data_IF_695974749564
#
_entry.id   IF_695974749564
#
_cell.length_a   1.000
_cell.length_b   1.000
_cell.length_c   1.000
_cell.angle_alpha   90.00
_cell.angle_beta   90.00
_cell.angle_gamma   90.00
#
_symmetry.space_group_name_H-M   'P 1'
#
loop_
_entity.id
_entity.type
_entity.pdbx_description
1 polymer ?
#
# COMPACT_ATOMS: atom_id res chain seq x y z
N UNK A 1 50.87 -48.33 -41.21
CA UNK A 1 49.98 -49.76 -40.72
C UNK A 1 49.32 -49.20 -39.76
N UNK A 2 48.11 -49.45 -39.76
CA UNK A 2 47.07 -49.36 -38.74
C UNK A 2 45.85 -48.32 -38.66
N UNK A 3 44.86 -48.98 -39.49
CA UNK A 3 43.70 -48.41 -39.59
C UNK A 3 42.56 -48.80 -38.01
N UNK A 4 41.77 -48.44 -37.41
CA UNK A 4 40.37 -48.65 -37.83
C UNK A 4 39.74 -47.85 -37.01
N UNK A 5 38.48 -47.25 -37.68
CA UNK A 5 37.76 -46.24 -36.84
C UNK A 5 36.94 -46.84 -35.99
N UNK A 6 36.11 -45.80 -34.81
CA UNK A 6 34.64 -45.57 -35.08
C UNK A 6 33.75 -44.38 -34.78
N UNK A 7 33.12 -43.59 -35.42
CA UNK A 7 32.41 -42.53 -35.08
C UNK A 7 30.83 -42.79 -33.81
N UNK A 8 30.97 -42.13 -33.30
CA UNK A 8 30.02 -42.54 -32.03
C UNK A 8 29.62 -40.92 -31.76
N UNK A 9 28.38 -40.38 -31.79
CA UNK A 9 27.52 -39.55 -31.36
C UNK A 9 26.05 -40.12 -31.48
N UNK A 10 24.89 -40.12 -30.11
CA UNK A 10 23.96 -38.89 -30.44
C UNK A 10 24.15 -38.20 -29.00
N UNK A 11 23.03 -37.34 -29.03
CA UNK A 11 22.42 -36.76 -28.43
C UNK A 11 21.41 -37.56 -27.27
N UNK A 12 21.94 -36.38 -26.17
CA UNK A 12 20.12 -36.43 -25.49
C UNK A 12 20.00 -34.45 -25.09
N UNK A 13 18.56 -34.27 -25.64
CA UNK A 13 17.84 -33.00 -25.78
C UNK A 13 17.12 -33.65 -24.14
N UNK A 14 16.58 -32.11 -24.17
CA UNK A 14 15.81 -31.93 -22.91
C UNK A 14 16.47 -31.26 -21.70
N UNK A 15 15.93 -30.52 -20.83
CA UNK A 15 15.13 -29.48 -20.97
C UNK A 15 15.05 -27.85 -20.84
N UNK A 16 14.45 -27.70 -21.88
CA UNK A 16 14.15 -25.87 -22.04
C UNK A 16 12.78 -26.36 -20.42
N UNK A 17 13.26 -25.69 -19.72
CA UNK A 17 12.48 -25.08 -18.06
C UNK A 17 11.34 -24.42 -18.66
N UNK A 18 9.95 -24.57 -19.91
CA UNK A 18 9.42 -23.41 -19.36
C UNK A 18 9.07 -22.82 -17.89
N UNK A 19 9.56 -22.34 -17.13
CA UNK A 19 9.19 -21.68 -16.45
C UNK A 19 7.69 -20.71 -16.94
N UNK A 20 6.85 -21.63 -15.74
CA UNK A 20 5.64 -20.80 -15.74
C UNK A 20 5.82 -19.55 -15.52
N UNK A 21 4.42 -18.67 -15.87
CA UNK A 21 4.63 -17.35 -15.96
C UNK A 21 4.47 -16.52 -14.36
N UNK A 22 6.16 -16.43 -14.07
CA UNK A 22 6.13 -15.62 -12.52
C UNK A 22 7.55 -14.74 -12.95
N UNK A 23 6.78 -13.62 -13.55
CA UNK A 23 8.24 -12.24 -13.43
C UNK A 23 9.14 -12.27 -12.68
N UNK A 24 10.52 -12.54 -13.07
CA UNK A 24 11.50 -12.48 -12.36
C UNK A 24 11.87 -11.24 -11.57
N UNK A 25 12.50 -11.28 -10.59
CA UNK A 25 12.47 -10.09 -9.51
C UNK A 25 12.99 -8.91 -10.67
N UNK A 26 14.25 -9.26 -11.76
CA UNK A 26 14.68 -8.61 -11.92
C UNK A 26 14.03 -7.73 -13.44
N UNK A 27 12.87 -8.25 -13.60
CA UNK A 27 11.62 -7.47 -14.51
C UNK A 27 10.58 -6.71 -13.60
N UNK A 28 10.30 -6.58 -12.09
CA UNK A 28 10.02 -6.22 -11.42
C UNK A 28 11.11 -4.89 -10.91
N UNK A 29 12.00 -4.57 -10.72
CA UNK A 29 13.05 -3.62 -10.64
C UNK A 29 12.97 -2.38 -11.42
N UNK A 30 12.88 -1.99 -10.66
CA UNK A 30 12.62 -0.57 -11.36
C UNK A 30 13.19 1.13 -11.21
N UNK A 31 13.64 2.07 -11.58
CA UNK A 31 13.97 3.15 -11.09
C UNK A 31 13.40 4.45 -10.90
N UNK A 32 11.75 4.04 -11.49
CA UNK A 32 10.92 5.40 -11.03
C UNK A 32 11.24 6.28 -11.50
N UNK A 33 12.34 6.61 -12.64
CA UNK A 33 12.33 7.67 -13.31
C UNK A 33 11.79 8.33 -14.75
N UNK A 34 10.38 7.60 -15.06
CA UNK A 34 9.93 8.06 -16.10
C UNK A 34 8.32 8.47 -15.51
N UNK A 35 7.75 9.20 -16.04
CA UNK A 35 6.90 10.10 -15.60
C UNK A 35 5.75 9.31 -16.38
N UNK A 36 4.78 8.45 -15.60
CA UNK A 36 3.48 8.30 -16.49
C UNK A 36 2.42 8.72 -16.36
N UNK A 37 2.02 9.47 -15.52
CA UNK A 37 0.71 10.28 -14.87
C UNK A 37 1.24 11.76 -14.19
N UNK A 38 0.72 12.63 -14.65
CA UNK A 38 1.03 14.11 -14.16
C UNK A 38 -0.69 14.85 -14.54
N UNK A 39 -1.51 14.92 -13.59
CA UNK A 39 -2.67 14.75 -13.59
C UNK A 39 -3.09 16.21 -12.26
N UNK A 40 -4.23 16.98 -12.22
CA UNK A 40 -4.98 17.69 -11.20
C UNK A 40 -5.76 16.36 -11.52
N UNK A 41 -7.06 17.48 -10.58
CA UNK A 41 -8.40 16.33 -10.49
C UNK A 41 -9.39 17.31 -10.40
N UNK A 42 -10.94 16.82 -10.02
CA UNK A 42 -12.02 17.77 -9.53
C UNK A 42 -11.71 17.82 -7.89
N UNK A 43 -10.66 17.17 -6.91
CA UNK A 43 -10.81 17.80 -5.69
C UNK A 43 -9.69 19.31 -5.22
N UNK A 44 -10.48 19.85 -4.79
CA UNK A 44 -9.75 21.27 -3.76
C UNK A 44 -8.51 20.62 -3.36
N UNK A 45 -7.31 21.34 -3.13
CA UNK A 45 -6.51 20.91 -2.41
C UNK A 45 -7.18 20.79 -0.37
N UNK A 46 -7.24 19.89 -0.30
CA UNK A 46 -7.81 19.09 1.08
C UNK A 46 -6.86 18.82 1.78
N UNK A 47 -6.83 18.90 3.48
CA UNK A 47 -6.00 18.16 3.94
C UNK A 47 -7.05 17.85 5.73
N UNK A 48 -8.02 17.75 5.32
CA UNK A 48 -9.29 17.55 6.23
C UNK A 48 -9.41 15.96 6.16
N UNK A 49 -9.05 14.67 5.41
CA UNK A 49 -9.02 13.35 5.12
C UNK A 49 -7.75 12.62 5.13
N UNK A 50 -8.10 11.44 4.42
CA UNK A 50 -6.69 10.61 3.86
C UNK A 50 -7.23 10.52 2.36
N UNK A 51 -5.85 10.92 1.71
CA UNK A 51 -5.88 10.29 0.59
C UNK A 51 -5.08 9.06 0.35
N UNK A 52 -6.03 8.34 -0.87
CA UNK A 52 -5.04 7.05 -1.25
C UNK A 52 -5.79 6.77 -3.10
N UNK A 53 -4.61 6.28 -3.59
CA UNK A 53 -5.05 5.22 -4.84
C UNK A 53 -5.51 3.77 -4.78
N UNK A 54 -6.53 3.60 -5.11
CA UNK A 54 -7.28 2.12 -5.06
C UNK A 54 -8.21 1.82 -5.87
N UNK A 55 -8.03 0.47 -7.07
CA UNK A 55 -9.47 0.61 -7.67
C UNK A 55 -10.19 0.65 -7.18
N UNK A 56 -11.13 1.44 -7.52
CA UNK A 56 -12.43 1.31 -6.72
C UNK A 56 -13.87 1.31 -7.27
N UNK A 57 -13.37 1.06 -8.92
CA UNK A 57 -14.20 0.94 -9.86
C UNK A 57 -14.38 -0.46 -10.37
N UNK A 58 -13.51 -1.75 -10.10
CA UNK A 58 -12.81 -2.81 -10.40
C UNK A 58 -12.72 -3.11 -11.64
N UNK A 59 -12.15 -2.14 -12.06
CA UNK A 59 -11.42 -1.77 -13.95
C UNK A 59 -10.15 -2.00 -13.34
N UNK A 60 -9.31 -2.37 -12.77
CA UNK A 60 -7.96 -2.85 -12.66
C UNK A 60 -6.82 -1.63 -12.33
N UNK A 61 -7.83 -0.76 -12.40
CA UNK A 61 -6.35 0.62 -12.76
C UNK A 61 -7.02 1.71 -11.46
N UNK A 62 -6.02 2.08 -10.64
CA UNK A 62 -6.09 2.61 -9.54
C UNK A 62 -6.69 3.79 -9.23
N UNK A 63 -8.38 4.17 -8.72
CA UNK A 63 -8.67 5.49 -8.87
C UNK A 63 -8.43 6.56 -7.93
N UNK A 64 -8.90 8.04 -7.70
CA UNK A 64 -8.03 8.76 -6.31
C UNK A 64 -9.36 8.71 -5.65
N UNK A 65 -8.88 8.11 -4.63
CA UNK A 65 -9.77 8.29 -3.17
C UNK A 65 -9.54 9.09 -1.98
N UNK A 66 -11.25 9.50 -1.79
CA UNK A 66 -10.41 10.81 -0.27
C UNK A 66 -11.99 10.49 0.59
N UNK A 67 -11.19 10.09 2.45
CA UNK A 67 -12.07 9.87 2.47
C UNK A 67 -11.48 11.23 3.65
N UNK A 68 -12.84 11.88 3.60
CA UNK A 68 -13.15 12.95 4.35
C UNK A 68 -13.42 12.95 5.60
N UNK A 69 -12.15 13.34 6.85
CA UNK A 69 -12.74 12.61 7.82
C UNK A 69 -12.95 13.94 9.08
N UNK A 70 -12.75 15.42 8.69
CA UNK A 70 -13.36 16.13 9.56
C UNK A 70 -14.16 17.03 8.49
N UNK A 71 -14.69 17.88 9.08
CA UNK A 71 -15.64 19.43 8.37
C UNK A 71 -15.94 18.79 6.95
N UNK A 72 -16.82 17.58 7.30
CA UNK A 72 -17.87 17.32 6.09
C UNK A 72 -18.88 17.67 5.47
N UNK A 73 -19.87 17.08 4.69
CA UNK A 73 -20.86 18.29 4.69
C UNK A 73 -22.30 17.57 5.08
N UNK A 74 -22.22 16.13 5.29
CA UNK A 74 -23.28 15.47 5.96
C UNK A 74 -23.02 15.46 7.50
N UNK A 75 -22.11 15.83 7.65
CA UNK A 75 -21.74 15.66 9.03
C UNK A 75 -21.01 14.08 9.76
N UNK A 76 -20.88 13.33 8.77
CA UNK A 76 -19.87 11.67 8.55
C UNK A 76 -19.19 11.48 8.37
N UNK A 77 -18.48 10.78 8.38
CA UNK A 77 -16.83 10.44 6.99
C UNK A 77 -17.85 10.25 6.38
N UNK A 78 -16.96 10.97 4.86
CA UNK A 78 -17.38 10.71 3.50
C UNK A 78 -15.90 10.49 2.57
N UNK A 79 -16.70 9.44 1.69
CA UNK A 79 -16.08 8.76 0.62
C UNK A 79 -16.38 9.09 -0.80
N UNK A 80 -15.05 9.90 -1.59
CA UNK A 80 -15.45 10.47 -2.24
C UNK A 80 -14.42 9.64 -3.39
N UNK A 81 -14.80 9.33 -4.88
CA UNK A 81 -13.66 8.78 -5.69
C UNK A 81 -14.13 9.42 -7.42
N UNK A 82 -12.65 9.31 -7.68
CA UNK A 82 -12.40 10.31 -9.07
C UNK A 82 -11.93 9.22 -9.62
N UNK A 83 -12.74 8.98 -11.17
CA UNK A 83 -11.93 7.98 -11.43
C UNK A 83 -10.70 8.29 -12.83
N UNK A 84 -10.00 7.59 -12.57
CA UNK A 84 -9.13 7.73 -13.54
C UNK A 84 -8.84 7.27 -14.70
N UNK A 85 -9.78 6.76 -15.53
CA UNK A 85 -10.03 7.15 -16.66
C UNK A 85 -10.51 7.93 -17.39
N UNK A 86 -10.92 9.16 -16.74
CA UNK A 86 -11.29 10.38 -16.55
C UNK A 86 -10.45 11.63 -16.56
N UNK A 87 -9.11 10.97 -16.15
CA UNK A 87 -7.47 11.57 -15.83
C UNK A 87 -8.33 12.46 -14.60
N UNK A 88 -9.24 11.79 -13.71
CA UNK A 88 -9.57 12.09 -12.24
C UNK A 88 -10.62 13.40 -12.55
N UNK A 89 -11.15 13.46 -13.24
CA UNK A 89 -12.11 14.70 -13.99
C UNK A 89 -13.02 14.61 -13.51
N UNK A 90 -13.94 12.88 -13.18
CA UNK A 90 -14.94 12.31 -13.54
C UNK A 90 -14.80 11.83 -11.63
N UNK A 91 -16.05 12.82 -11.00
CA UNK A 91 -16.76 11.78 -9.35
C UNK A 91 -17.40 10.41 -9.83
N UNK A 92 -17.40 9.38 -9.38
CA UNK A 92 -18.02 8.46 -9.62
C UNK A 92 -18.71 7.99 -8.63
N UNK A 93 -18.59 8.48 -7.51
CA UNK A 93 -18.46 8.11 -5.69
C UNK A 93 -18.72 9.46 -4.94
N UNK A 94 -19.63 9.14 -3.93
CA UNK A 94 -19.69 10.56 -3.39
C UNK A 94 -21.02 10.43 -2.60
N UNK A 95 -20.45 9.82 -1.25
CA UNK A 95 -21.40 9.51 -0.11
C UNK A 95 -20.87 9.81 1.67
N UNK A 96 -21.66 10.06 2.17
CA UNK A 96 -21.47 10.07 4.07
C UNK A 96 -21.60 8.67 4.35
N UNK A 97 -21.01 8.19 5.29
CA UNK A 97 -20.32 6.84 5.75
C UNK A 97 -21.57 6.39 7.20
N UNK A 98 -21.73 5.37 7.74
CA UNK A 98 -21.81 5.08 9.42
C UNK A 98 -21.22 5.83 10.33
N UNK A 99 -19.91 6.05 9.47
CA UNK A 99 -19.05 6.82 10.99
C UNK A 99 -19.13 8.18 11.36
N UNK A 100 -19.16 8.29 12.56
CA UNK A 100 -18.85 9.80 13.11
C UNK A 100 -17.35 10.29 12.73
N UNK A 101 -17.66 11.56 12.56
CA UNK A 101 -16.32 12.31 12.18
C UNK A 101 -15.41 12.15 13.55
N UNK A 102 -14.09 10.88 13.06
CA UNK A 102 -13.10 10.29 14.30
C UNK A 102 -11.42 11.02 13.84
N UNK A 103 -10.99 10.90 14.43
CA UNK A 103 -9.52 11.42 14.22
C UNK A 103 -8.57 10.70 15.08
N UNK A 104 -8.74 9.22 15.80
CA UNK A 104 -7.92 8.60 16.68
C UNK A 104 -7.41 7.32 15.75
N UNK A 105 -7.56 6.77 14.86
CA UNK A 105 -6.98 6.06 14.10
C UNK A 105 -6.62 6.51 13.10
N UNK A 106 -6.27 5.60 12.16
CA UNK A 106 -6.05 5.58 10.81
C UNK A 106 -7.56 4.91 10.12
N UNK A 107 -7.58 5.70 8.54
CA UNK A 107 -8.80 5.56 7.49
C UNK A 107 -7.91 4.79 6.31
N UNK A 108 -8.88 4.16 5.85
CA UNK A 108 -8.20 3.50 4.51
C UNK A 108 -9.29 2.87 3.99
N UNK A 109 -9.16 2.91 2.44
CA UNK A 109 -10.30 1.84 1.43
C UNK A 109 -9.51 0.68 1.60
N UNK A 110 -9.78 -0.47 1.17
CA UNK A 110 -9.26 -1.65 0.83
C UNK A 110 -10.24 -2.79 0.27
N UNK A 111 -9.82 -3.67 -0.74
CA UNK A 111 -10.40 -4.30 -1.55
C UNK A 111 -11.50 -5.55 -0.94
N UNK A 112 -12.71 -4.66 -1.58
CA UNK A 112 -14.16 -5.72 -1.05
C UNK A 112 -14.10 -6.94 -2.28
N UNK A 113 -14.53 -8.07 -0.86
CA UNK A 113 -14.93 -9.24 -1.47
C UNK A 113 -15.73 -9.60 -2.43
N UNK A 114 -17.07 -8.61 -1.89
CA UNK A 114 -18.19 -8.60 -2.34
C UNK A 114 -18.95 -7.58 -3.39
N UNK A 115 -17.95 -6.38 -3.79
CA UNK A 115 -18.80 -5.47 -4.63
C UNK A 115 -17.22 -4.53 -5.07
N UNK A 116 -18.00 -4.31 -6.67
CA UNK A 116 -16.23 -3.64 -6.93
C UNK A 116 -16.49 -1.75 -5.98
N UNK A 117 -17.38 -1.26 -5.45
CA UNK A 117 -16.69 -0.55 -4.64
C UNK A 117 -16.18 -1.18 -3.47
N UNK A 118 -14.66 -0.05 -2.70
CA UNK A 118 -13.86 -1.04 -1.67
C UNK A 118 -14.58 -0.78 -0.53
N UNK A 119 -14.38 -1.30 0.33
CA UNK A 119 -14.79 -1.58 1.87
C UNK A 119 -13.94 -0.22 2.99
N UNK A 120 -14.91 0.08 3.50
CA UNK A 120 -14.26 1.41 4.37
C UNK A 120 -13.98 0.93 5.30
N UNK A 121 -12.17 0.71 5.78
CA UNK A 121 -11.90 0.32 7.32
C UNK A 121 -11.37 1.12 8.33
N UNK A 122 -11.68 1.87 9.19
CA UNK A 122 -11.19 2.55 10.36
C UNK A 122 -10.32 1.67 11.19
N UNK A 123 -9.23 1.71 11.41
CA UNK A 123 -8.30 1.07 12.54
C UNK A 123 -8.18 2.11 13.69
N UNK A 124 -9.30 1.98 14.78
CA UNK A 124 -8.75 2.91 15.92
C UNK A 124 -7.71 2.29 16.82
N UNK A 125 -7.34 3.66 17.09
CA UNK A 125 -5.81 3.29 17.41
C UNK A 125 -5.03 4.00 18.83
N UNK A 126 -6.52 4.69 19.34
CA UNK A 126 -5.99 5.46 20.53
C UNK A 126 -7.78 5.78 21.01
N UNK A 127 -8.01 6.01 22.36
CA UNK A 127 -9.30 6.56 23.22
C UNK A 127 -10.18 5.35 22.50
N UNK A 128 -10.03 4.13 22.76
CA UNK A 128 -10.82 3.15 22.49
C UNK A 128 -11.46 2.48 23.48
N UNK A 129 -13.06 1.96 23.69
CA UNK A 129 -13.17 1.40 25.00
C UNK A 129 -12.59 0.43 25.36
N UNK A 130 -12.12 -0.28 24.55
CA UNK A 130 -11.46 -1.74 24.55
C UNK A 130 -10.08 -1.59 25.87
N UNK A 131 -9.43 0.06 25.70
CA UNK A 131 -8.06 0.27 25.18
C UNK A 131 -7.10 -0.35 24.85
N UNK A 132 -7.46 -1.52 23.56
CA UNK A 132 -7.27 -2.27 22.59
C UNK A 132 -7.25 -1.49 21.16
N UNK A 133 -6.31 -1.42 20.05
CA UNK A 133 -6.90 -1.03 18.82
C UNK A 133 -7.73 -1.76 18.66
N UNK A 134 -8.95 -1.08 17.61
CA UNK A 134 -10.13 -2.18 17.13
C UNK A 134 -10.22 -1.86 15.69
N UNK A 135 -10.72 -2.50 14.73
CA UNK A 135 -10.55 -2.33 13.39
C UNK A 135 -12.18 -3.12 13.40
N UNK A 136 -12.82 -1.62 12.57
CA UNK A 136 -13.92 -1.33 12.14
C UNK A 136 -14.53 -1.01 10.39
N UNK A 137 -15.34 -1.88 9.73
CA UNK A 137 -15.13 -2.23 8.75
C UNK A 137 -16.86 -1.87 7.97
N UNK A 138 -17.01 -0.95 7.47
CA UNK A 138 -18.22 -0.58 6.53
C UNK A 138 -18.32 -1.23 5.32
N UNK A 139 -19.31 -1.90 4.66
CA UNK A 139 -19.19 -2.43 3.48
C UNK A 139 -19.56 -1.12 2.10
N UNK A 140 -18.53 -1.88 1.29
CA UNK A 140 -18.58 -1.16 0.14
C UNK A 140 -19.70 -1.58 -0.82
N UNK A 141 -20.57 -2.85 -0.88
CA UNK A 141 -21.63 -3.10 -1.37
C UNK A 141 -22.46 -2.39 -0.86
N UNK A 142 -22.96 -1.91 0.45
CA UNK A 142 -23.90 -1.11 1.47
C UNK A 142 -23.53 0.27 0.76
N UNK A 143 -22.69 0.93 -0.06
CA UNK A 143 -22.10 2.09 -0.09
C UNK A 143 -21.53 2.80 1.72
N UNK A 144 -21.41 2.11 2.16
CA UNK A 144 -20.88 2.90 3.80
C UNK A 144 -22.21 2.04 4.63
N UNK A 145 -23.21 2.11 4.09
CA UNK A 145 -23.97 2.46 5.60
C UNK A 145 -24.20 0.56 6.06
N UNK A 146 -23.57 0.10 6.34
CA UNK A 146 -23.25 -1.34 6.89
C UNK A 146 -22.20 -1.43 7.81
N UNK A 147 -21.80 -1.83 8.93
CA UNK A 147 -20.41 -1.95 9.66
C UNK A 147 -20.94 -3.18 9.57
N UNK A 148 -19.79 -4.22 8.78
CA UNK A 148 -19.95 -5.83 9.01
C UNK A 148 -18.64 -6.19 10.25
N UNK A 149 -18.42 -5.28 10.45
CA UNK A 149 -16.65 -5.96 11.29
C UNK A 149 -16.34 -4.62 12.29
N UNK A 150 -16.54 -4.61 13.35
CA UNK A 150 -16.20 -4.22 14.46
C UNK A 150 -15.41 -5.03 15.70
N UNK A 151 -14.06 -5.17 16.00
CA UNK A 151 -12.98 -5.85 16.15
C UNK A 151 -11.94 -5.45 17.36
N UNK A 152 -12.07 -5.87 18.87
CA UNK A 152 -11.05 -5.30 19.53
C UNK A 152 -9.85 -6.47 19.28
N UNK A 153 -8.66 -5.95 18.99
CA UNK A 153 -7.63 -6.78 18.85
C UNK A 153 -6.44 -7.35 19.90
N UNK A 154 -5.70 -7.71 19.33
CA UNK A 154 -4.42 -7.95 20.53
C UNK A 154 -3.63 -6.84 20.83
N UNK A 155 -3.56 -5.59 20.28
CA UNK A 155 -2.89 -4.84 20.60
C UNK A 155 -3.47 -3.97 21.83
N UNK A 156 -2.33 -3.36 22.16
CA UNK A 156 -2.42 -2.13 22.94
C UNK A 156 -2.93 -0.83 22.10
N UNK A 157 -3.58 0.00 22.74
CA UNK A 157 -3.91 1.27 21.82
C UNK A 157 -2.61 2.27 21.83
N UNK A 158 -2.10 2.26 20.23
CA UNK A 158 -0.27 2.98 20.21
C UNK A 158 -0.20 3.71 18.81
N UNK A 159 -0.44 4.80 18.03
CA UNK A 159 0.29 5.68 17.21
C UNK A 159 1.55 5.99 16.36
N UNK A 160 2.21 5.41 17.31
CA UNK A 160 3.77 5.09 17.06
C UNK A 160 4.65 4.88 15.84
N UNK A 161 3.79 4.35 15.03
CA UNK A 161 3.89 3.91 13.20
C UNK A 161 2.50 4.11 12.55
N UNK A 162 2.46 3.20 11.66
CA UNK A 162 1.87 2.52 10.33
C UNK A 162 0.71 1.83 10.36
N UNK A 163 -0.99 2.11 10.16
CA UNK A 163 -1.69 1.06 10.62
C UNK A 163 -2.44 1.31 9.17
N UNK A 164 -2.51 -0.49 8.76
CA UNK A 164 -3.33 -1.00 7.46
C UNK A 164 -3.56 -2.49 7.49
N UNK A 165 -4.28 -2.66 6.34
CA UNK A 165 -4.66 -4.13 6.70
C UNK A 165 -4.36 -4.34 4.97
N UNK A 166 -3.46 -6.00 5.24
CA UNK A 166 -3.08 -6.68 4.56
C UNK A 166 -3.09 -8.06 4.27
N UNK A 167 -3.63 -9.18 2.84
CA UNK A 167 -3.31 -10.59 3.20
C UNK A 167 -2.20 -10.98 3.17
N UNK A 168 -1.67 -11.41 4.85
CA UNK A 168 -0.50 -11.09 5.15
C UNK A 168 0.05 -12.30 4.63
N UNK A 169 -0.65 -13.45 5.22
CA UNK A 169 -0.61 -15.09 4.83
C UNK A 169 -1.07 -15.68 3.66
N UNK A 170 -1.71 -14.92 2.89
CA UNK A 170 -2.79 -15.51 1.91
C UNK A 170 -4.09 -16.50 1.82
N UNK A 171 -4.24 -16.08 2.92
CA UNK A 171 -5.71 -17.00 3.71
C UNK A 171 -6.85 -16.30 3.16
N UNK A 172 -6.81 -15.44 2.03
CA UNK A 172 -7.56 -14.01 1.27
C UNK A 172 -8.12 -13.51 2.59
N UNK A 173 -7.90 -13.28 3.76
CA UNK A 173 -8.67 -12.76 4.94
C UNK A 173 -7.49 -11.71 5.45
N UNK A 174 -7.50 -10.01 5.41
CA UNK A 174 -7.33 -9.03 5.45
C UNK A 174 -6.46 -9.33 7.19
N UNK A 175 -5.73 -9.19 7.19
CA UNK A 175 -4.75 -9.25 8.75
C UNK A 175 -4.54 -8.08 8.95
N UNK A 176 -4.13 -7.91 10.28
CA UNK A 176 -3.85 -6.24 10.85
C UNK A 176 -2.38 -5.66 10.73
N UNK A 177 -1.86 -5.09 10.32
CA UNK A 177 -0.62 -4.84 10.10
C UNK A 177 -0.48 -3.99 10.64
N UNK A 178 0.92 -3.61 11.83
CA UNK A 178 1.24 -2.44 12.38
C UNK A 178 2.94 -2.36 11.84
N UNK A 179 3.45 -1.09 11.26
CA UNK A 179 4.57 -0.80 11.70
C UNK A 179 5.30 0.31 12.59
N UNK A 180 5.80 -0.42 13.46
CA UNK A 180 6.33 0.57 14.26
C UNK A 180 7.45 1.26 14.08
N UNK A 181 7.37 2.60 13.87
CA UNK A 181 8.29 3.30 13.42
C UNK A 181 8.89 4.76 14.84
N UNK A 182 8.45 4.30 15.61
CA UNK A 182 8.53 5.39 16.95
C UNK A 182 8.71 4.14 18.14
N UNK A 183 9.22 4.68 19.12
CA UNK A 183 9.60 4.36 20.51
C UNK A 183 9.60 2.94 20.47
N UNK A 184 9.97 1.93 19.42
CA UNK A 184 10.59 0.70 19.32
C UNK A 184 11.77 -0.12 20.48
N UNK A 185 11.22 -1.24 20.64
CA UNK A 185 11.93 -1.43 22.29
C UNK A 185 13.37 -2.10 20.87
N UNK A 186 13.28 -2.41 19.68
CA UNK A 186 14.57 -2.78 19.45
C UNK A 186 15.43 -2.29 18.61
N UNK A 187 15.11 -0.60 18.49
CA UNK A 187 15.84 0.46 18.07
C UNK A 187 15.96 0.83 16.50
N UNK A 188 15.02 -0.48 15.99
CA UNK A 188 15.13 -0.31 14.84
C UNK A 188 13.60 0.13 14.16
N UNK A 189 12.93 -0.42 13.05
CA UNK A 189 11.56 -0.63 12.60
C UNK A 189 11.00 -1.82 12.79
N UNK A 190 9.67 -2.02 13.36
CA UNK A 190 8.92 -3.32 13.96
C UNK A 190 7.99 -3.87 13.18
N UNK A 191 7.81 -4.55 12.15
CA UNK A 191 6.49 -5.18 11.48
C UNK A 191 6.25 -6.18 12.48
N UNK A 192 4.56 -5.90 13.09
CA UNK A 192 3.86 -6.74 13.97
C UNK A 192 2.68 -7.39 13.05
N UNK A 193 2.03 -8.19 12.50
CA UNK A 193 0.64 -8.68 12.58
C UNK A 193 -0.22 -9.87 12.71
N UNK A 194 -1.10 -9.28 12.92
CA UNK A 194 -2.32 -9.99 14.16
C UNK A 194 -3.22 -10.56 12.74
N UNK A 195 -3.92 -11.95 12.73
CA UNK A 195 -4.12 -12.84 11.95
C UNK A 195 -5.74 -12.01 11.78
N UNK A 196 -6.28 -11.87 10.62
CA UNK A 196 -7.69 -11.80 10.36
C UNK A 196 -8.47 -12.50 10.52
N UNK A 197 -8.12 -14.06 10.13
CA UNK A 197 -9.07 -15.29 10.11
C UNK A 197 -8.92 -15.72 11.97
N UNK A 198 -7.85 -15.08 13.01
CA UNK A 198 -8.05 -15.50 14.29
C UNK A 198 -8.84 -13.96 14.98
N UNK A 199 -9.56 -13.39 14.20
CA UNK A 199 -10.19 -11.75 14.33
C UNK A 199 -9.30 -10.97 15.05
N UNK A 200 -8.25 -11.12 14.47
CA UNK A 200 -6.94 -10.36 15.16
C UNK A 200 -6.81 -10.62 16.94
N UNK A 201 -6.97 -11.33 17.37
CA UNK A 201 -6.74 -11.98 18.35
C UNK A 201 -5.44 -12.67 18.47
N UNK A 202 -4.40 -13.51 17.31
CA UNK A 202 -3.37 -13.89 17.96
C UNK A 202 -2.23 -13.21 16.69
N UNK A 203 -0.99 -12.46 17.05
CA UNK A 203 0.19 -12.45 16.47
C UNK A 203 0.53 -14.11 15.64
N UNK A 204 0.33 -13.58 14.18
CA UNK A 204 1.24 -14.25 13.04
C UNK A 204 2.93 -13.89 12.67
N UNK A 205 3.17 -12.66 12.87
CA UNK A 205 4.75 -12.08 12.96
C UNK A 205 4.97 -10.80 13.94
N UNK A 206 5.80 -10.88 14.53
CA UNK A 206 6.20 -9.87 15.09
C UNK A 206 8.09 -9.75 15.01
N UNK A 207 8.75 -9.01 14.53
CA UNK A 207 9.91 -9.00 14.18
C UNK A 207 10.77 -7.12 14.17
N UNK A 208 11.78 -7.58 14.52
CA UNK A 208 12.62 -6.32 14.13
C UNK A 208 13.06 -6.10 12.66
N UNK A 209 13.40 -5.12 11.52
CA UNK A 209 13.47 -5.18 10.41
C UNK A 209 14.73 -4.85 10.07
N UNK A 210 16.17 -4.94 9.03
CA UNK A 210 17.00 -4.32 8.79
C UNK A 210 17.54 -2.89 9.03
N UNK A 211 15.76 -1.97 9.02
CA UNK A 211 16.12 -0.34 8.97
C UNK A 211 16.08 0.14 10.26
N UNK A 212 17.27 0.44 10.49
CA UNK A 212 17.27 1.90 11.45
C UNK A 212 16.57 2.67 11.97
N UNK A 213 16.02 3.23 12.93
CA UNK A 213 14.82 4.25 13.02
C UNK A 213 15.84 5.21 12.70
N UNK A 214 15.25 6.42 11.50
CA UNK A 214 15.62 7.20 10.90
C UNK A 214 15.06 8.69 10.44
N UNK A 215 14.62 9.18 11.65
CA UNK A 215 13.63 10.04 11.60
C UNK A 215 12.29 9.27 11.18
N UNK A 216 11.11 10.27 11.51
CA UNK A 216 9.71 9.80 10.93
C UNK A 216 9.42 10.24 9.57
N UNK A 217 10.56 10.23 8.53
CA UNK A 217 9.74 10.87 7.47
C UNK A 217 9.87 9.86 6.18
N UNK A 218 8.83 9.83 5.46
CA UNK A 218 8.05 9.05 4.96
C UNK A 218 7.03 8.39 4.85
N UNK A 219 6.63 7.01 4.00
CA UNK A 219 5.62 6.21 4.27
C UNK A 219 6.32 5.07 4.24
N UNK A 220 5.63 3.83 4.99
CA UNK A 220 5.39 2.68 4.79
C UNK A 220 4.12 1.62 4.68
N UNK A 221 4.36 0.74 3.88
CA UNK A 221 3.30 -0.16 3.40
C UNK A 221 3.80 -2.00 3.50
N UNK A 222 2.65 -2.81 3.25
CA UNK A 222 3.56 -4.14 2.82
C UNK A 222 2.82 -3.82 1.29
N UNK A 223 3.78 -4.62 0.89
CA UNK A 223 3.34 -4.65 -1.20
C UNK A 223 3.92 -5.95 -1.82
N UNK A 224 3.13 -5.91 -2.49
CA UNK A 224 3.60 -7.35 -3.46
C UNK A 224 4.75 -6.92 -4.47
N UNK A 225 5.57 -6.50 -4.10
CA UNK A 225 6.84 -6.49 -4.63
C UNK A 225 7.49 -7.70 -5.75
N UNK A 226 7.95 -8.60 -4.78
CA UNK A 226 8.76 -9.55 -5.16
C UNK A 226 8.00 -10.66 -6.15
N UNK A 227 6.34 -10.98 -5.91
CA UNK A 227 5.93 -11.70 -6.30
C UNK A 227 4.49 -10.79 -6.38
N UNK A 228 2.89 -11.17 -6.75
CA UNK A 228 1.65 -11.06 -6.96
C UNK A 228 1.51 -11.63 -5.56
N UNK A 229 1.72 -12.30 -4.61
CA UNK A 229 1.34 -13.08 -3.33
C UNK A 229 2.26 -12.46 -2.19
N UNK A 230 3.40 -11.50 -2.29
CA UNK A 230 4.39 -10.94 -1.54
C UNK A 230 3.74 -10.03 -0.44
N UNK A 231 4.51 -9.61 0.66
CA UNK A 231 3.73 -8.61 1.42
C UNK A 231 5.22 -8.07 1.63
N UNK A 232 5.94 -8.12 0.86
CA UNK A 232 7.18 -6.96 1.37
C UNK A 232 7.28 -5.35 1.58
N UNK A 233 7.84 -5.18 2.26
CA UNK A 233 8.06 -3.67 3.37
C UNK A 233 8.69 -2.82 2.30
N UNK A 234 7.42 -2.51 2.18
CA UNK A 234 8.63 -0.75 1.28
C UNK A 234 8.40 0.55 2.04
N UNK A 235 9.22 0.99 2.06
CA UNK A 235 9.86 2.61 2.71
C UNK A 235 9.72 3.40 1.37
N UNK A 236 8.60 4.55 1.13
CA UNK A 236 8.72 5.60 0.63
C UNK A 236 9.70 7.12 1.23
N UNK A 237 10.84 7.36 1.36
CA UNK A 237 11.33 8.28 1.94
C UNK A 237 11.30 9.66 1.12
N UNK A 238 10.10 10.81 1.84
CA UNK A 238 10.05 11.70 1.07
C UNK A 238 11.16 12.79 2.06
N UNK A 239 11.54 12.84 2.46
CA UNK A 239 12.29 14.19 3.31
C UNK A 239 13.88 13.25 3.98
N UNK A 240 14.49 13.92 4.29
CA UNK A 240 16.18 13.96 4.67
C UNK A 240 16.48 12.70 3.91
N UNK A 241 16.42 12.34 2.34
CA UNK A 241 17.15 11.44 1.61
C UNK A 241 18.31 11.78 1.27
N UNK A 242 19.24 11.32 1.11
CA UNK A 242 20.73 11.13 0.45
C UNK A 242 21.06 11.67 -0.93
N UNK A 243 20.13 11.49 -1.62
CA UNK A 243 20.03 11.88 -2.73
C UNK A 243 19.41 13.59 -3.15
N UNK A 244 18.53 13.97 -2.48
CA UNK A 244 17.53 15.27 -2.60
C UNK A 244 16.29 15.02 -3.78
N UNK A 245 16.21 13.80 -3.87
CA UNK A 245 14.97 12.91 -4.44
C UNK A 245 14.27 12.06 -3.67
N UNK A 246 12.68 11.61 -3.80
CA UNK A 246 12.40 10.27 -3.09
C UNK A 246 13.00 9.29 -3.53
N UNK A 247 13.41 8.56 -1.86
CA UNK A 247 14.05 6.58 -2.20
C UNK A 247 13.14 5.96 -1.83
N UNK A 248 12.99 5.38 -2.74
CA UNK A 248 12.46 3.84 -2.56
C UNK A 248 13.32 2.98 -2.02
N UNK A 249 13.22 2.03 -0.62
CA UNK A 249 13.58 0.83 -0.28
C UNK A 249 12.53 0.28 -0.14
N UNK A 250 12.62 -1.55 -0.77
CA UNK A 250 12.34 -2.95 -0.62
C UNK A 250 12.77 -4.09 0.62
N UNK A 251 11.87 -4.40 1.31
CA UNK A 251 12.82 -5.09 1.93
C UNK A 251 11.97 -6.33 2.36
N UNK A 252 12.57 -7.52 2.18
CA UNK A 252 11.65 -8.78 1.28
C UNK A 252 11.06 -9.51 2.76
N UNK A 253 9.82 -9.84 2.43
CA UNK A 253 8.97 -10.88 3.22
C UNK A 253 9.64 -12.07 3.84
N UNK A 254 10.21 -12.57 2.70
CA UNK A 254 11.04 -14.07 2.77
C UNK A 254 12.41 -14.33 3.66
N UNK A 255 12.87 -13.13 3.79
CA UNK A 255 13.73 -12.65 4.22
C UNK A 255 13.71 -12.70 5.90
N UNK A 256 12.26 -12.38 6.65
CA UNK A 256 11.45 -11.89 7.37
C UNK A 256 12.59 -9.99 8.01
N UNK A 257 12.40 -9.22 6.57
CA UNK A 257 12.81 -8.28 6.45
C UNK A 257 14.20 -7.82 6.84
N UNK A 258 14.85 -8.56 6.17
CA UNK A 258 16.36 -8.38 6.61
C UNK A 258 17.06 -7.98 5.37
N UNK A 259 16.84 -8.90 4.12
CA UNK A 259 17.45 -8.22 2.99
C UNK A 259 16.98 -6.82 1.89
N UNK A 260 17.59 -6.18 1.74
CA UNK A 260 16.89 -5.21 1.12
C UNK A 260 16.90 -5.85 -0.70
N UNK A 261 15.87 -5.59 -1.33
CA UNK A 261 15.61 -6.56 -2.40
C UNK A 261 15.42 -5.19 -3.21
N UNK A 262 15.01 -4.11 -3.31
CA UNK A 262 15.22 -2.83 -4.47
C UNK A 262 15.56 -1.35 -3.32
N UNK A 263 16.43 -0.87 -3.57
CA UNK A 263 17.32 0.56 -3.22
C UNK A 263 17.01 1.52 -4.63
N UNK A 264 16.59 2.65 -4.82
CA UNK A 264 16.80 3.56 -5.68
C UNK A 264 15.95 4.75 -5.33
N UNK A 265 16.99 6.16 -5.99
CA UNK A 265 16.10 7.23 -6.16
C UNK A 265 15.31 7.53 -7.16
N UNK A 266 13.75 7.94 -7.00
CA UNK A 266 12.93 8.38 -8.04
C UNK A 266 13.29 9.78 -8.81
N UNK A 267 12.65 10.04 -9.93
CA UNK A 267 12.49 11.58 -10.46
C UNK A 267 11.92 11.87 -9.67
N UNK A 268 11.33 12.25 -8.84
CA UNK A 268 10.58 12.91 -8.03
C UNK A 268 12.07 14.09 -6.58
N UNK A 269 12.03 15.11 -6.29
CA UNK A 269 12.14 16.04 -5.50
C UNK A 269 11.77 15.43 -4.19
N UNK A 270 12.66 15.77 -3.29
CA UNK A 270 11.69 15.75 -1.98
C UNK A 270 11.01 16.86 -1.74
N UNK A 271 9.83 16.43 -1.70
CA UNK A 271 8.70 16.84 -1.36
C UNK A 271 7.36 15.84 -0.21
N UNK A 272 7.24 16.83 0.44
CA UNK A 272 6.16 16.73 2.06
C UNK A 272 4.82 16.94 1.90
N UNK A 273 4.00 17.73 0.81
CA UNK A 273 2.95 18.29 0.40
C UNK A 273 1.47 17.20 -0.19
N UNK A 274 2.04 15.76 0.41
CA UNK A 274 1.05 14.73 0.13
C UNK A 274 1.01 13.34 0.44
N UNK A 275 0.90 12.91 -0.28
CA UNK A 275 0.99 11.36 0.65
C UNK A 275 1.51 10.31 -0.70
N UNK A 276 2.70 9.08 -0.42
CA UNK A 276 3.30 8.57 -1.07
C UNK A 276 2.67 7.12 -1.38
N UNK A 277 2.65 6.28 -1.88
CA UNK A 277 2.84 4.75 -2.29
C UNK A 277 3.29 3.76 -3.76
N UNK A 278 3.41 2.58 -3.16
CA UNK A 278 3.42 1.77 -4.01
C UNK A 278 2.59 0.86 -4.72
N UNK A 279 2.00 1.08 -6.17
CA UNK A 279 1.09 0.46 -6.89
C UNK A 279 1.17 0.03 -8.26
N UNK A 280 0.45 -0.88 -8.88
CA UNK A 280 0.77 -1.02 -10.05
C UNK A 280 -0.39 -0.27 -11.27
N UNK A 281 0.13 0.96 -11.26
CA UNK A 281 -0.72 1.89 -11.98
C UNK A 281 -0.95 1.21 -13.23
N UNK A 282 -0.23 0.87 -14.16
CA UNK A 282 -0.65 0.78 -15.21
C UNK A 282 -0.65 -0.64 -15.51
N UNK A 283 -0.98 -1.54 -14.57
CA UNK A 283 -0.90 -2.89 -14.77
C UNK A 283 0.18 -3.75 -15.04
N UNK A 284 0.96 -3.54 -15.64
CA UNK A 284 1.69 -4.33 -16.03
C UNK A 284 2.81 -4.95 -14.58
N UNK A 285 2.44 -5.30 -14.36
CA UNK A 285 2.83 -6.29 -12.96
C UNK A 285 3.69 -6.19 -12.09
N UNK A 286 3.99 -4.80 -12.34
CA UNK A 286 5.21 -4.00 -11.76
C UNK A 286 4.95 -2.92 -10.86
N UNK A 287 5.22 -2.65 -9.55
CA UNK A 287 4.69 -1.79 -8.87
C UNK A 287 5.35 -0.30 -9.13
N UNK A 288 4.58 0.85 -9.21
CA UNK A 288 4.87 2.07 -9.83
C UNK A 288 5.05 2.93 -8.57
N UNK A 289 5.77 3.93 -8.56
CA UNK A 289 5.27 5.15 -7.51
C UNK A 289 4.62 6.27 -7.39
N UNK A 290 3.50 6.22 -6.81
CA UNK A 290 2.12 7.13 -7.22
C UNK A 290 2.70 8.16 -5.84
N UNK A 291 1.92 9.63 -6.05
CA UNK A 291 2.01 10.64 -5.22
C UNK A 291 0.86 11.55 -5.33
N UNK A 292 -0.04 11.51 -4.40
CA UNK A 292 -1.28 12.32 -4.36
C UNK A 292 -0.84 13.31 -3.38
N UNK A 293 -0.42 14.44 -4.15
CA UNK A 293 -0.03 15.85 -4.16
C UNK A 293 -1.55 16.69 -3.54
N UNK A 294 -1.75 16.77 -2.46
CA UNK A 294 -3.18 17.56 -2.10
C UNK A 294 -2.94 19.24 -1.40
N UNK A 295 -1.36 19.54 -0.94
CA UNK A 295 -1.56 21.27 -0.85
C UNK A 295 0.13 21.65 -1.60
N UNK A 296 -0.19 22.62 -1.93
CA UNK A 296 1.16 23.19 -2.69
C UNK A 296 1.26 23.13 -4.35
N UNK A 297 0.14 22.57 -5.26
CA UNK A 297 -0.33 22.07 -5.90
C UNK A 297 -0.22 23.47 -7.01
N UNK A 298 0.33 22.78 -8.07
CA UNK A 298 0.62 23.51 -9.78
C UNK A 298 -0.82 24.08 -10.20
N UNK A 299 -1.67 23.21 -10.05
CA UNK A 299 -2.89 23.02 -10.92
C UNK A 299 -4.27 23.67 -9.80
N UNK A 300 -3.83 24.24 -8.61
CA UNK A 300 -4.58 24.65 -7.82
C UNK A 300 -5.80 23.64 -7.52
N UNK A 301 -5.91 22.02 -7.70
CA UNK A 301 -6.46 21.36 -7.34
C UNK A 301 -5.75 19.71 -6.33
N UNK A 302 -5.97 18.78 -6.06
CA UNK A 302 -5.41 17.79 -5.54
C UNK A 302 -4.67 16.88 -6.78
N UNK A 303 -3.44 16.83 -7.25
CA UNK A 303 -2.73 16.28 -7.94
C UNK A 303 -2.76 14.77 -7.83
N UNK A 304 -2.23 14.05 -9.01
CA UNK A 304 -2.04 12.90 -9.41
C UNK A 304 -0.66 12.81 -10.25
N UNK A 305 0.25 11.92 -9.04
CA UNK A 305 1.27 11.77 -9.66
C UNK A 305 1.89 10.49 -10.11
N UNK A 306 2.61 9.61 -11.18
CA UNK A 306 3.16 8.22 -11.12
C UNK A 306 4.25 8.24 -12.00
N UNK A 307 5.31 7.46 -11.57
CA UNK A 307 6.39 7.12 -11.72
C UNK A 307 6.52 6.01 -11.85
N UNK A 308 7.04 5.20 -13.39
CA UNK A 308 6.71 3.94 -13.81
C UNK A 308 7.97 3.32 -12.52
N UNK A 309 7.65 1.67 -12.50
CA UNK A 309 8.32 1.16 -12.15
C UNK A 309 8.82 0.19 -13.63
#
# INVERSE_FOLDING_TARGET
>A
MGCISSLSLPSLVSGLVLQPEGRSLETRQASFQTRIVDSGSTFGQENNGVWQLIDATNDGVPDLAYIKTKTTGTGLVEVHIASSSSGFQTRVFEAGTTFAQESNGTWLLVPSKTSALPDLAFIKTSNTPSGKVEVHIASGSSKYATRTQETATIFGNEDNGFWSLYDYDGDGVLDLVYIKTRNTSSGKIEVHVASGASKYSRFILQTATGIPLDGNNGFWSLVPYSSPGAADLAYVKDAGTGTGQIEVYVLSKASGYRATIYQGASVFAQEAAGVWSLIDYNRNGVLDLAYVKYQNTGTGTTEVHVAAG
#
